data_IF_727185226214
#
_entry.id   IF_727185226214
#
_cell.length_a   1.000
_cell.length_b   1.000
_cell.length_c   1.000
_cell.angle_alpha   90.00
_cell.angle_beta   90.00
_cell.angle_gamma   90.00
#
_symmetry.space_group_name_H-M   'P 1'
#
loop_
_entity.id
_entity.type
_entity.pdbx_description
1 polymer ?
#
# COMPACT_ATOMS: atom_id res chain seq x y z
N UNK A 1 -12.13 -10.94 15.94
CA UNK A 1 -10.49 -10.00 15.99
C UNK A 1 -11.45 -8.90 14.76
N UNK A 2 -11.35 -7.61 15.47
CA UNK A 2 -12.02 -6.43 15.57
C UNK A 2 -12.09 -5.77 13.94
N UNK A 3 -13.26 -5.36 13.02
CA UNK A 3 -12.88 -5.71 11.51
C UNK A 3 -12.02 -4.59 11.21
N UNK A 4 -11.44 -3.15 12.27
CA UNK A 4 -10.38 -2.62 12.17
C UNK A 4 -9.04 -3.16 11.91
N UNK A 5 -8.99 -3.98 12.79
CA UNK A 5 -7.48 -5.11 12.60
C UNK A 5 -7.56 -6.04 11.20
N UNK A 6 -8.67 -6.51 10.95
CA UNK A 6 -8.80 -7.48 9.66
C UNK A 6 -8.45 -6.83 8.62
N UNK A 7 -8.42 -5.37 8.42
CA UNK A 7 -8.64 -4.68 7.26
C UNK A 7 -6.80 -3.47 7.29
N UNK A 8 -6.48 -3.33 8.94
CA UNK A 8 -5.32 -3.28 9.25
C UNK A 8 -3.88 -4.06 8.58
N UNK A 9 -3.97 -5.13 8.69
CA UNK A 9 -2.89 -5.78 8.70
C UNK A 9 -2.20 -6.09 7.35
N UNK A 10 -3.48 -6.54 6.50
CA UNK A 10 -3.09 -6.33 4.99
C UNK A 10 -3.12 -5.43 4.33
N UNK A 11 -3.36 -4.19 4.83
CA UNK A 11 -3.32 -2.91 4.11
C UNK A 11 -1.69 -2.73 4.66
N UNK A 12 -1.07 -3.11 6.12
CA UNK A 12 0.04 -2.59 6.19
C UNK A 12 1.00 -3.58 5.27
N UNK A 13 0.62 -4.96 5.30
CA UNK A 13 1.71 -6.17 4.42
C UNK A 13 2.20 -5.36 3.23
N UNK A 14 0.72 -5.08 2.43
CA UNK A 14 0.36 -4.90 1.14
C UNK A 14 1.00 -3.55 0.88
N UNK A 15 1.39 -2.38 1.29
CA UNK A 15 1.88 -0.99 1.22
C UNK A 15 3.05 -1.18 1.71
N UNK A 16 3.72 -1.90 2.35
CA UNK A 16 5.19 -1.93 2.81
C UNK A 16 5.83 -3.31 1.51
N UNK A 17 4.86 -4.32 1.18
CA UNK A 17 5.43 -4.42 0.02
C UNK A 17 6.08 -3.76 -1.35
N UNK A 18 4.50 -2.78 -1.61
CA UNK A 18 4.34 -1.91 -2.54
C UNK A 18 5.80 -0.98 -2.24
N UNK A 19 6.05 -0.36 -1.40
CA UNK A 19 6.92 0.95 -0.77
C UNK A 19 8.43 0.13 -1.22
N UNK A 20 8.59 -1.25 -0.41
CA UNK A 20 9.67 -1.59 -0.65
C UNK A 20 10.46 -1.96 -2.16
N UNK A 21 9.42 -2.47 -3.14
CA UNK A 21 9.74 -2.63 -4.28
C UNK A 21 9.52 -1.67 -5.31
N UNK A 22 9.14 -0.52 -5.10
CA UNK A 22 8.96 1.10 -5.46
C UNK A 22 10.37 1.84 -4.77
N UNK A 23 10.72 1.99 -3.85
CA UNK A 23 11.90 2.36 -3.63
C UNK A 23 13.21 2.06 -4.13
N UNK A 24 13.37 0.06 -3.95
CA UNK A 24 13.85 -0.33 -4.85
C UNK A 24 14.73 -0.27 -6.59
N UNK A 25 13.07 -0.28 -7.18
CA UNK A 25 13.18 0.16 -8.77
C UNK A 25 13.21 1.49 -8.59
N UNK A 26 13.18 2.51 -7.78
CA UNK A 26 13.06 4.27 -8.19
C UNK A 26 15.09 3.93 -8.01
N UNK A 27 15.27 3.51 -7.09
CA UNK A 27 16.64 3.73 -6.82
C UNK A 27 17.47 3.37 -8.03
N UNK A 28 17.10 1.83 -8.61
CA UNK A 28 17.76 0.98 -9.42
C UNK A 28 17.68 1.91 -10.93
N UNK A 29 16.73 2.63 -10.94
CA UNK A 29 16.74 3.16 -12.50
C UNK A 29 17.16 4.82 -12.23
N UNK A 30 17.18 5.32 -11.34
CA UNK A 30 17.80 6.41 -10.94
C UNK A 30 19.22 6.72 -10.65
N UNK A 31 19.72 5.21 -10.36
CA UNK A 31 21.38 5.05 -10.36
C UNK A 31 21.93 4.70 -11.78
N UNK A 32 21.31 4.09 -12.71
CA UNK A 32 21.57 3.57 -13.90
C UNK A 32 21.51 5.24 -14.56
N UNK A 33 21.01 5.64 -14.42
CA UNK A 33 20.90 7.36 -15.18
C UNK A 33 21.95 8.06 -14.41
N UNK A 34 22.76 7.44 -13.61
CA UNK A 34 23.83 8.71 -12.83
C UNK A 34 22.92 9.53 -12.02
N UNK A 35 21.63 9.52 -11.73
CA UNK A 35 21.08 11.17 -11.13
C UNK A 35 21.67 11.37 -9.88
N UNK A 36 21.68 12.43 -9.73
CA UNK A 36 21.96 13.29 -9.00
C UNK A 36 21.29 13.70 -7.83
N UNK A 37 22.06 13.61 -6.63
CA UNK A 37 21.42 13.17 -5.07
C UNK A 37 19.90 13.47 -5.07
N UNK A 38 19.78 15.44 -5.45
CA UNK A 38 18.73 15.78 -5.37
C UNK A 38 17.56 15.11 -6.22
N UNK A 39 17.86 14.61 -7.40
CA UNK A 39 16.33 14.27 -7.97
C UNK A 39 16.63 13.04 -7.73
N UNK A 40 17.25 11.88 -6.95
CA UNK A 40 16.34 10.76 -6.15
C UNK A 40 15.96 10.93 -5.00
N UNK A 41 16.40 11.84 -4.42
CA UNK A 41 15.59 12.27 -2.83
C UNK A 41 14.05 12.69 -3.54
N UNK A 42 14.40 13.35 -4.64
CA UNK A 42 12.92 14.40 -4.69
C UNK A 42 11.93 13.04 -5.31
N UNK A 43 12.54 11.93 -6.00
CA UNK A 43 11.64 11.08 -6.03
C UNK A 43 10.63 10.12 -5.30
N UNK A 44 12.40 9.37 -4.35
CA UNK A 44 11.45 8.97 -3.29
C UNK A 44 10.24 9.91 -2.29
N UNK A 45 10.47 10.73 -2.47
CA UNK A 45 9.24 12.20 -2.12
C UNK A 45 8.07 11.77 -2.27
N UNK A 46 8.41 11.91 -3.91
CA UNK A 46 7.02 11.75 -4.41
C UNK A 46 6.19 10.24 -4.07
N UNK A 47 7.32 9.36 -3.98
CA UNK A 47 7.17 7.08 -4.30
C UNK A 47 6.68 7.62 -2.82
N UNK A 48 6.95 8.36 -1.52
CA UNK A 48 6.04 8.03 -0.20
C UNK A 48 4.43 8.84 -0.38
N UNK A 49 4.65 9.67 -0.66
CA UNK A 49 3.45 10.08 -1.11
C UNK A 49 2.03 9.10 -2.24
N UNK A 50 2.81 8.51 -2.98
CA UNK A 50 1.91 7.75 -3.92
C UNK A 50 1.57 6.34 -2.60
N UNK A 51 2.47 5.98 -2.29
CA UNK A 51 2.42 4.97 -1.21
C UNK A 51 1.26 5.05 -0.04
N UNK A 52 1.15 6.47 0.17
CA UNK A 52 0.67 6.89 1.34
C UNK A 52 -0.94 6.62 1.08
N UNK A 53 -1.32 7.71 -0.50
CA UNK A 53 -2.53 7.04 -0.89
C UNK A 53 -2.95 6.05 -1.05
N UNK A 54 -1.91 5.08 -1.80
CA UNK A 54 -2.21 3.51 -1.77
C UNK A 54 -2.80 3.12 -0.95
N UNK A 55 -2.22 3.29 0.61
CA UNK A 55 -2.35 3.06 1.70
C UNK A 55 -3.96 2.88 2.24
N UNK A 56 -4.13 4.27 2.06
CA UNK A 56 -5.51 4.57 2.55
C UNK A 56 -6.67 4.41 1.42
N UNK A 57 -6.29 4.19 0.08
CA UNK A 57 -7.30 3.24 -1.21
C UNK A 57 -7.18 1.69 -0.51
N UNK A 58 -6.25 0.89 -0.05
CA UNK A 58 -6.35 -0.34 0.19
C UNK A 58 -6.85 -0.74 1.93
N UNK A 59 -7.09 0.22 2.50
CA UNK A 59 -7.43 0.44 3.76
C UNK A 59 -9.38 0.48 3.58
N UNK A 60 -9.70 1.43 2.75
CA UNK A 60 -11.14 1.84 2.51
C UNK A 60 -11.44 0.07 2.10
N UNK A 61 -10.95 -0.14 1.20
CA UNK A 61 -10.96 -1.33 0.12
C UNK A 61 -11.39 -2.34 0.86
N UNK A 62 -10.61 -2.84 1.96
CA UNK A 62 -10.25 -3.37 2.40
C UNK A 62 -11.18 -3.62 3.64
N UNK A 63 -11.83 -2.41 4.70
CA UNK A 63 -12.76 -2.17 5.24
C UNK A 63 -14.33 -2.37 4.68
N UNK A 64 -14.36 -2.10 3.60
CA UNK A 64 -15.76 -2.57 3.09
C UNK A 64 -15.79 -4.08 2.38
N UNK A 65 -14.94 -4.31 2.27
CA UNK A 65 -14.74 -5.65 1.92
C UNK A 65 -15.42 -6.68 3.03
N UNK A 66 -14.70 -6.55 4.73
CA UNK A 66 -15.16 -6.75 5.63
C UNK A 66 -16.51 -6.39 6.17
N UNK A 67 -16.79 -5.12 5.63
CA UNK A 67 -18.53 -4.82 6.08
C UNK A 67 -19.51 -5.49 4.89
N UNK A 68 -19.21 -6.01 3.81
CA UNK A 68 -20.00 -7.01 2.92
C UNK A 68 -20.13 -8.51 3.72
N UNK A 69 -18.97 -8.65 4.16
CA UNK A 69 -19.15 -10.42 4.40
C UNK A 69 -19.96 -10.86 5.43
N UNK A 70 -20.15 -9.22 6.64
CA UNK A 70 -21.19 -9.74 7.65
C UNK A 70 -22.53 -9.81 7.25
N UNK A 71 -22.46 -8.96 6.14
CA UNK A 71 -24.35 -9.27 5.38
C UNK A 71 -24.76 -10.27 4.84
N UNK A 72 -23.44 -11.15 4.01
CA UNK A 72 -24.03 -12.77 3.68
C UNK A 72 -24.59 -13.81 4.79
N UNK A 73 -26.02 -13.56 4.68
CA UNK A 73 -26.68 -15.00 5.52
C UNK A 73 -25.68 -16.00 5.09
N UNK A 74 -24.76 -16.94 6.10
CA UNK A 74 -24.51 -18.40 5.57
C UNK A 74 -26.13 -18.91 5.27
N UNK A 75 -26.32 -19.53 4.60
CA UNK A 75 -27.36 -20.24 3.72
C UNK A 75 -27.24 -21.47 4.13
N UNK A 76 -27.29 -22.05 5.54
CA UNK A 76 -27.23 -23.59 5.84
C UNK A 76 -28.71 -24.37 4.77
N UNK A 77 -27.58 -25.45 4.01
CA UNK A 77 -28.50 -26.23 3.41
C UNK A 77 -27.88 -27.13 4.11
#
# INVERSE_FOLDING_TARGET
MNRFLKALVPTVLLTELALITSATAVWAILSEFHAGKYVIMGAEAIDLAAIAVLAVFIFRRAFDAEARMIQIPVEND
#
